data_IF_089233720203
#
_entry.id   IF_089233720203
#
_cell.length_a   1.000
_cell.length_b   1.000
_cell.length_c   1.000
_cell.angle_alpha   90.00
_cell.angle_beta   90.00
_cell.angle_gamma   90.00
#
_symmetry.space_group_name_H-M   'P 1'
#
loop_
_entity.id
_entity.type
_entity.pdbx_description
1 polymer ?
#
# COMPACT_ATOMS: atom_id res chain seq x y z
N UNK A 1 12.60 17.86 8.25
CA UNK A 1 13.54 17.00 7.02
C UNK A 1 13.98 16.01 7.85
N UNK A 2 13.82 14.85 6.63
CA UNK A 2 14.41 13.44 7.17
C UNK A 2 15.33 13.10 5.68
N UNK A 3 16.02 12.16 6.41
CA UNK A 3 16.77 11.67 4.84
C UNK A 3 16.38 10.41 4.30
N UNK A 4 16.87 10.23 3.07
CA UNK A 4 16.26 8.88 2.56
C UNK A 4 17.24 8.73 0.89
N UNK A 5 17.20 7.34 1.19
CA UNK A 5 18.25 6.96 0.59
C UNK A 5 18.17 6.84 -1.25
N UNK A 6 16.86 7.44 -1.74
CA UNK A 6 16.33 7.55 -3.10
C UNK A 6 17.16 9.15 -3.50
N UNK A 7 17.04 9.72 -2.69
CA UNK A 7 17.72 11.49 -2.70
C UNK A 7 18.86 11.20 -3.61
N UNK A 8 19.11 12.24 -4.96
CA UNK A 8 19.76 11.83 -5.24
C UNK A 8 20.57 13.44 -5.20
N UNK A 9 21.91 13.53 -5.20
CA UNK A 9 22.49 15.16 -4.93
C UNK A 9 22.05 16.11 -6.38
N UNK A 10 22.30 15.43 -6.81
CA UNK A 10 21.61 16.15 -8.13
C UNK A 10 20.88 17.39 -8.20
N UNK A 11 20.89 18.35 -8.52
CA UNK A 11 19.80 19.42 -8.48
C UNK A 11 20.01 20.12 -6.89
N UNK A 12 19.01 19.90 -6.41
CA UNK A 12 18.49 20.85 -5.38
C UNK A 12 18.86 19.93 -4.05
N UNK A 13 19.23 17.96 -3.88
CA UNK A 13 19.15 17.09 -3.07
C UNK A 13 17.89 17.65 -2.22
N UNK A 14 16.75 17.95 -2.39
CA UNK A 14 15.65 18.00 -1.34
C UNK A 14 13.93 17.54 -2.48
N UNK A 15 13.55 16.30 -1.94
CA UNK A 15 12.46 16.02 -2.50
C UNK A 15 11.51 15.99 -1.25
N UNK A 16 10.19 16.18 -2.28
CA UNK A 16 8.52 16.63 -1.51
C UNK A 16 8.50 14.84 -0.73
N UNK A 17 8.52 14.24 0.06
CA UNK A 17 7.55 13.47 0.43
C UNK A 17 5.98 13.14 1.21
N UNK A 18 5.36 12.43 0.46
CA UNK A 18 3.93 12.14 0.65
C UNK A 18 3.71 10.35 1.00
N UNK A 19 4.11 10.42 2.36
CA UNK A 19 3.98 8.87 2.64
C UNK A 19 2.19 8.93 2.15
N UNK A 20 1.02 9.13 2.43
CA UNK A 20 -0.25 8.54 1.50
C UNK A 20 -0.33 8.35 0.29
N UNK A 21 1.27 8.51 -0.41
CA UNK A 21 0.92 8.72 -2.05
C UNK A 21 2.05 8.19 -2.67
N UNK A 22 2.71 7.55 -2.34
CA UNK A 22 4.02 6.61 -2.68
C UNK A 22 4.43 5.49 -1.69
N UNK A 23 4.93 4.58 -2.68
CA UNK A 23 6.02 3.51 -1.63
C UNK A 23 6.83 3.88 -0.62
N UNK A 24 7.73 4.70 -1.49
CA UNK A 24 8.76 4.75 -1.07
C UNK A 24 8.86 6.14 -0.02
N UNK A 25 8.00 7.08 -0.18
CA UNK A 25 7.31 7.76 0.80
C UNK A 25 6.95 7.63 2.18
N UNK A 26 6.19 6.58 1.38
CA UNK A 26 4.94 5.30 2.86
C UNK A 26 6.21 4.74 3.77
N UNK A 27 7.28 4.05 3.37
CA UNK A 27 8.53 3.96 4.01
C UNK A 27 8.84 4.41 4.79
N UNK A 28 9.81 5.88 4.08
CA UNK A 28 10.23 6.88 4.74
C UNK A 28 9.50 6.96 5.86
N UNK A 29 8.15 7.27 5.62
CA UNK A 29 7.06 7.55 6.33
C UNK A 29 7.13 7.32 7.98
N UNK A 30 6.87 5.83 8.10
CA UNK A 30 6.91 4.46 8.69
C UNK A 30 8.68 4.86 9.53
N UNK A 31 9.85 5.03 8.77
CA UNK A 31 10.87 5.03 9.33
C UNK A 31 10.81 6.09 10.57
N UNK A 32 11.18 7.27 10.02
CA UNK A 32 10.80 8.39 10.96
C UNK A 32 9.20 8.63 11.68
N UNK A 33 8.04 7.59 11.74
CA UNK A 33 6.69 7.85 12.53
C UNK A 33 6.38 9.05 12.66
N UNK A 34 6.25 9.51 10.80
CA UNK A 34 5.35 10.27 9.89
C UNK A 34 3.98 9.12 9.67
N UNK A 35 2.93 10.02 9.91
CA UNK A 35 1.45 9.37 9.63
C UNK A 35 1.27 9.13 8.07
N UNK A 36 0.48 8.28 7.55
CA UNK A 36 0.20 8.61 6.29
C UNK A 36 -0.88 9.47 5.78
N UNK A 37 -0.91 10.54 5.52
CA UNK A 37 -1.72 11.15 5.53
C UNK A 37 -2.69 11.13 4.06
N UNK A 38 -3.69 10.88 3.99
CA UNK A 38 -3.91 10.64 2.67
C UNK A 38 -5.57 11.00 2.64
N UNK A 39 -5.52 12.28 2.04
CA UNK A 39 -7.37 12.67 1.91
C UNK A 39 -7.67 12.72 0.47
N UNK A 40 -7.82 11.43 0.12
CA UNK A 40 -8.23 10.87 -0.83
C UNK A 40 -9.27 9.79 -0.29
N UNK A 41 -10.82 9.47 -1.25
CA UNK A 41 -10.97 8.61 -0.67
C UNK A 41 -10.85 7.16 -2.12
N UNK A 42 -11.97 6.55 -2.32
CA UNK A 42 -11.95 5.26 -2.66
C UNK A 42 -12.10 5.93 -4.46
N UNK A 43 -12.67 6.87 -4.62
CA UNK A 43 -13.43 7.38 -5.73
C UNK A 43 -12.53 8.56 -6.65
N UNK A 44 -11.09 8.52 -5.44
CA UNK A 44 -10.25 9.72 -6.53
C UNK A 44 -10.76 11.13 -5.96
N UNK A 45 -11.51 11.30 -4.91
CA UNK A 45 -12.03 12.69 -4.68
C UNK A 45 -11.11 12.75 -3.39
N UNK A 46 -11.12 14.46 -3.04
CA UNK A 46 -10.36 14.55 -1.99
C UNK A 46 -11.32 14.50 -0.97
N UNK A 47 -11.12 14.32 0.32
CA UNK A 47 -12.16 14.23 1.91
C UNK A 47 -12.47 15.15 2.22
N UNK A 48 -12.86 15.47 3.15
CA UNK A 48 -13.07 16.61 4.32
C UNK A 48 -11.83 16.86 5.44
N UNK A 49 -10.90 16.22 4.87
CA UNK A 49 -9.27 16.07 6.01
C UNK A 49 -8.86 17.56 5.02
N UNK A 50 -9.21 18.18 3.32
CA UNK A 50 -9.06 18.99 2.99
C UNK A 50 -9.61 19.40 2.62
N UNK A 51 -10.34 20.85 3.19
CA UNK A 51 -11.85 21.70 2.86
C UNK A 51 -11.79 22.31 1.86
N UNK A 52 -10.20 22.77 1.43
CA UNK A 52 -10.39 23.43 -0.04
C UNK A 52 -10.60 23.00 -1.10
N UNK A 53 -10.75 21.57 -1.36
CA UNK A 53 -10.66 20.61 -2.01
C UNK A 53 -11.84 19.66 -2.12
N UNK A 54 -12.31 19.43 -1.04
CA UNK A 54 -13.35 18.26 -0.51
C UNK A 54 -14.38 17.88 -1.99
N UNK A 55 -14.53 16.68 -2.23
CA UNK A 55 -15.51 16.45 -2.94
C UNK A 55 -15.38 16.16 -4.58
N UNK A 56 -13.78 16.78 -4.88
CA UNK A 56 -13.23 17.49 -5.99
C UNK A 56 -12.46 16.25 -6.43
N UNK A 57 -12.18 16.13 -7.73
CA UNK A 57 -11.49 14.76 -8.52
C UNK A 57 -9.96 15.56 -8.18
N UNK A 58 -8.95 14.40 -7.44
CA UNK A 58 -7.81 14.67 -7.50
C UNK A 58 -7.24 15.04 -8.72
N UNK A 59 -7.10 14.43 -10.21
CA UNK A 59 -6.80 14.99 -11.75
C UNK A 59 -7.17 16.29 -11.95
N UNK A 60 -7.94 17.05 -11.11
CA UNK A 60 -8.73 18.10 -11.90
C UNK A 60 -8.71 19.39 -11.46
N UNK A 61 -7.63 19.49 -9.90
CA UNK A 61 -7.53 20.62 -9.16
C UNK A 61 -6.79 21.02 -9.64
N UNK A 62 -5.23 20.73 -10.29
CA UNK A 62 -3.87 21.12 -10.58
C UNK A 62 -4.12 23.27 -10.67
N UNK A 63 -4.68 23.35 -11.81
CA UNK A 63 -4.85 24.66 -11.99
C UNK A 63 -6.02 25.49 -10.68
N UNK A 64 -6.72 25.10 -10.28
CA UNK A 64 -6.85 25.75 -9.09
C UNK A 64 -5.81 25.70 -7.72
N UNK A 65 -5.02 24.69 -7.60
CA UNK A 65 -3.48 24.48 -6.28
C UNK A 65 -2.86 25.64 -6.89
N UNK A 66 -2.31 25.48 -8.17
CA UNK A 66 -1.52 26.82 -8.83
C UNK A 66 -1.60 28.62 -8.36
N UNK A 67 -3.26 28.21 -8.78
CA UNK A 67 -4.08 30.10 -8.39
C UNK A 67 -3.71 30.31 -6.60
N UNK A 68 -4.06 29.10 -5.72
CA UNK A 68 -3.92 28.97 -4.70
C UNK A 68 -2.55 29.62 -3.96
N UNK A 69 -1.29 28.44 -4.67
CA UNK A 69 -0.43 28.74 -4.14
C UNK A 69 0.51 30.10 -4.85
N UNK A 70 -0.43 30.28 -5.95
CA UNK A 70 0.43 32.11 -6.34
C UNK A 70 -0.30 33.37 -5.57
N UNK A 71 -1.42 33.27 -5.65
CA UNK A 71 -2.27 34.17 -4.84
C UNK A 71 -2.04 34.27 -2.82
N UNK A 72 -1.07 33.53 -2.40
CA UNK A 72 -0.47 33.52 -0.77
C UNK A 72 1.20 34.05 -1.44
N UNK A 73 1.80 33.93 -2.45
CA UNK A 73 3.20 34.23 -2.81
C UNK A 73 3.90 33.09 -2.37
N UNK A 74 3.63 32.11 -2.58
CA UNK A 74 4.34 30.57 -2.23
C UNK A 74 4.74 29.89 -3.47
N UNK A 75 3.94 30.52 -4.86
CA UNK A 75 4.82 29.78 -6.74
C UNK A 75 6.06 30.54 -6.82
N UNK A 76 7.16 29.99 -7.14
CA UNK A 76 7.83 30.11 -7.60
C UNK A 76 8.29 29.57 -9.09
N UNK A 77 7.30 28.50 -9.11
CA UNK A 77 7.39 28.71 -11.24
C UNK A 77 6.51 27.39 -11.69
N UNK A 78 6.10 27.94 -12.63
CA UNK A 78 4.80 26.58 -13.33
C UNK A 78 5.80 26.43 -14.47
N UNK A 79 5.89 24.81 -14.78
CA UNK A 79 6.25 24.52 -16.19
C UNK A 79 5.46 23.24 -16.80
N UNK A 80 5.54 22.99 -17.70
CA UNK A 80 4.89 21.68 -18.50
C UNK A 80 6.14 20.89 -18.35
N UNK A 81 6.03 19.42 -17.99
CA UNK A 81 7.25 18.23 -18.77
C UNK A 81 5.94 17.13 -19.43
N UNK A 82 6.95 16.98 -19.95
CA UNK A 82 6.48 15.40 -21.34
C UNK A 82 7.09 14.14 -20.23
N UNK A 83 6.70 13.60 -19.77
CA UNK A 83 7.29 12.31 -18.98
C UNK A 83 6.01 10.67 -18.66
N UNK A 84 6.81 9.43 -19.23
CA UNK A 84 5.78 8.47 -19.08
C UNK A 84 4.85 8.53 -17.49
N UNK A 85 3.66 7.97 -17.74
CA UNK A 85 2.78 7.70 -16.57
C UNK A 85 2.23 6.72 -16.43
N UNK A 86 1.66 5.99 -15.76
CA UNK A 86 1.13 4.82 -15.67
C UNK A 86 -0.40 5.05 -15.55
N UNK A 87 -1.05 4.42 -16.87
CA UNK A 87 -2.52 4.22 -17.01
C UNK A 87 -3.53 2.96 -16.59
N UNK A 88 -4.29 3.03 -16.52
CA UNK A 88 -5.48 1.81 -16.13
C UNK A 88 -5.11 0.96 -17.37
N UNK A 89 -5.03 -0.37 -17.42
CA UNK A 89 -5.23 -0.68 -18.27
C UNK A 89 -6.86 -0.91 -19.38
N UNK A 90 -7.67 -0.89 -18.41
CA UNK A 90 -9.05 -1.04 -18.74
C UNK A 90 -9.56 0.12 -19.63
N UNK A 91 -9.34 1.27 -18.39
CA UNK A 91 -10.30 2.66 -18.74
C UNK A 91 -9.19 3.91 -19.03
N UNK A 92 -8.02 3.53 -19.47
CA UNK A 92 -6.94 4.35 -19.82
C UNK A 92 -6.76 5.44 -19.03
N UNK A 93 -7.00 5.72 -17.82
CA UNK A 93 -7.13 7.03 -16.75
C UNK A 93 -5.88 7.16 -16.26
N UNK A 94 -5.49 8.03 -15.86
CA UNK A 94 -4.18 8.06 -14.86
C UNK A 94 -4.35 7.06 -13.72
N UNK A 95 -3.67 6.65 -13.14
CA UNK A 95 -3.55 5.93 -12.12
C UNK A 95 -3.03 6.71 -10.97
N UNK A 96 -3.21 6.79 -9.48
CA UNK A 96 -3.12 7.29 -8.50
C UNK A 96 -2.76 6.39 -7.23
N UNK A 97 -1.40 7.01 -6.52
CA UNK A 97 -1.29 6.07 -5.49
C UNK A 97 -1.89 6.49 -4.36
N UNK A 98 -2.49 5.99 -3.42
CA UNK A 98 -3.37 6.14 -2.52
C UNK A 98 -3.07 5.26 -1.11
N UNK A 99 -2.57 5.24 -0.34
CA UNK A 99 -2.93 4.45 1.01
C UNK A 99 -4.01 4.21 1.76
N UNK A 100 -3.85 2.54 1.47
CA UNK A 100 -5.50 1.78 1.75
C UNK A 100 -4.70 0.55 3.07
N UNK A 101 -5.53 0.30 3.86
CA UNK A 101 -5.80 -0.93 4.93
C UNK A 101 -5.51 -2.29 4.04
N UNK A 102 -4.73 -3.00 3.78
CA UNK A 102 -4.75 -4.20 3.34
C UNK A 102 -4.41 -4.66 4.33
N UNK A 103 -4.64 -6.46 3.97
CA UNK A 103 -3.92 -7.61 5.02
C UNK A 103 -2.63 -7.83 3.68
N UNK A 104 -1.62 -8.10 4.87
CA UNK A 104 -0.10 -8.39 4.27
C UNK A 104 -0.28 -9.94 5.44
N UNK A 105 0.72 -10.74 4.02
CA UNK A 105 1.46 -11.37 5.01
C UNK A 105 3.06 -11.41 5.25
N UNK A 106 3.63 -11.18 6.15
CA UNK A 106 5.20 -10.58 6.95
C UNK A 106 6.32 -11.73 6.18
N UNK A 107 6.49 -11.47 5.12
CA UNK A 107 7.64 -12.52 4.53
C UNK A 107 9.24 -12.15 5.12
N UNK A 108 9.35 -11.20 5.35
CA UNK A 108 10.47 -10.64 6.28
C UNK A 108 10.96 -11.85 7.40
N UNK A 109 9.54 -11.98 8.00
CA UNK A 109 9.77 -13.02 9.09
C UNK A 109 10.34 -14.54 9.09
N UNK A 110 9.75 -14.75 7.08
CA UNK A 110 9.99 -15.80 7.11
C UNK A 110 11.15 -16.10 6.26
N UNK A 111 11.77 -15.19 5.64
CA UNK A 111 12.44 -15.18 4.72
C UNK A 111 13.65 -16.25 4.95
N UNK A 112 14.47 -16.32 5.68
CA UNK A 112 15.44 -17.20 6.00
C UNK A 112 15.35 -18.61 5.80
N UNK A 113 13.95 -18.56 6.27
CA UNK A 113 13.61 -20.10 6.23
C UNK A 113 13.49 -20.75 4.68
N UNK A 114 12.64 -18.90 3.80
CA UNK A 114 12.29 -19.34 2.89
C UNK A 114 13.46 -19.87 1.84
N UNK A 115 15.15 -19.15 2.27
CA UNK A 115 15.78 -19.52 1.69
C UNK A 115 16.90 -20.86 1.75
N UNK A 116 16.49 -21.07 2.70
CA UNK A 116 17.08 -22.34 2.95
C UNK A 116 16.52 -23.63 2.46
N UNK A 117 14.78 -23.78 2.09
CA UNK A 117 14.37 -24.21 1.56
C UNK A 117 14.32 -24.43 -0.11
N UNK A 118 15.01 -22.94 -0.64
CA UNK A 118 15.32 -23.04 -2.10
C UNK A 118 16.60 -23.94 -2.20
N UNK A 119 17.41 -24.14 -1.10
CA UNK A 119 18.50 -24.89 -1.51
C UNK A 119 18.49 -26.25 -1.13
N UNK A 120 17.11 -26.60 -0.49
CA UNK A 120 17.13 -28.11 -0.58
C UNK A 120 16.47 -28.82 -1.70
N UNK A 121 15.62 -27.59 -2.54
CA UNK A 121 14.79 -27.89 -3.87
C UNK A 121 15.39 -28.17 -4.86
N UNK A 122 15.84 -29.34 -5.85
CA UNK A 122 16.06 -29.46 -6.85
C UNK A 122 16.04 -28.79 -8.31
N UNK A 123 16.51 -27.52 -8.47
CA UNK A 123 15.89 -26.95 -9.75
C UNK A 123 16.20 -27.39 -11.24
N UNK A 124 15.50 -27.43 -11.70
CA UNK A 124 15.68 -27.92 -13.83
C UNK A 124 15.07 -26.54 -14.30
N UNK A 125 16.38 -25.85 -14.85
CA UNK A 125 17.49 -25.23 -14.82
C UNK A 125 17.58 -25.23 -13.22
N UNK A 126 19.16 -25.35 -12.83
CA UNK A 126 19.87 -25.26 -11.44
C UNK A 126 20.12 -23.37 -11.45
N UNK A 127 20.01 -22.75 -12.52
CA UNK A 127 19.79 -21.46 -12.31
C UNK A 127 18.61 -21.06 -11.49
N UNK A 128 17.39 -21.70 -12.04
CA UNK A 128 16.03 -21.09 -11.56
C UNK A 128 16.30 -21.00 -9.83
N UNK A 129 16.73 -21.66 -9.35
CA UNK A 129 16.49 -21.82 -7.74
C UNK A 129 18.30 -20.51 -7.14
N UNK A 130 19.40 -21.33 -7.49
CA UNK A 130 20.48 -20.41 -7.45
C UNK A 130 20.35 -18.82 -8.00
N UNK A 131 19.87 -18.46 -8.28
CA UNK A 131 19.78 -17.39 -8.35
C UNK A 131 18.38 -16.54 -8.47
N UNK A 132 17.70 -16.83 -9.60
CA UNK A 132 16.07 -16.30 -9.96
C UNK A 132 15.07 -16.31 -8.92
N UNK A 133 15.31 -17.38 -8.28
CA UNK A 133 14.16 -17.62 -7.10
C UNK A 133 14.79 -17.20 -5.63
N UNK A 134 16.13 -17.30 -5.44
CA UNK A 134 16.87 -16.27 -4.42
C UNK A 134 16.78 -15.39 -4.52
N UNK A 135 17.23 -14.74 -5.64
CA UNK A 135 17.20 -13.35 -5.51
C UNK A 135 15.92 -12.31 -5.30
N UNK A 136 14.58 -13.30 -5.94
CA UNK A 136 13.50 -12.89 -5.78
C UNK A 136 13.15 -12.62 -3.72
N UNK A 137 13.33 -13.76 -3.55
CA UNK A 137 13.18 -13.93 -2.30
C UNK A 137 14.18 -13.05 -1.32
N UNK A 138 15.11 -12.59 -1.67
CA UNK A 138 16.35 -12.07 -0.95
C UNK A 138 15.57 -10.41 -0.77
N UNK A 139 15.11 -9.99 -2.38
CA UNK A 139 14.01 -9.01 -2.39
C UNK A 139 13.14 -8.57 -2.13
N UNK A 140 12.55 -9.93 -1.28
CA UNK A 140 10.67 -9.59 -1.11
C UNK A 140 10.49 -8.87 0.08
N UNK A 141 9.41 -8.57 -0.47
CA UNK A 141 8.66 -7.13 1.11
C UNK A 141 7.42 -7.91 1.54
N UNK A 142 6.81 -7.39 2.82
CA UNK A 142 5.52 -7.78 2.41
C UNK A 142 4.56 -8.46 1.80
N UNK A 143 3.89 -9.19 1.63
CA UNK A 143 3.12 -9.81 0.56
C UNK A 143 1.48 -9.57 0.94
N UNK A 144 1.24 -8.54 -0.01
CA UNK A 144 0.07 -7.88 0.34
C UNK A 144 -0.92 -8.67 -0.56
N UNK A 145 -1.74 -9.18 0.48
CA UNK A 145 -2.42 -10.81 -0.17
C UNK A 145 -4.39 -10.20 -0.43
N UNK A 146 -4.34 -9.08 0.04
CA UNK A 146 -5.88 -8.97 0.10
C UNK A 146 -5.38 -7.94 -1.19
N UNK A 147 -7.28 -7.54 -2.36
CA UNK A 147 -7.41 -7.21 -3.04
C UNK A 147 -8.64 -6.20 -2.80
N UNK A 148 -8.65 -5.34 -3.55
CA UNK A 148 -10.03 -4.17 -3.39
C UNK A 148 -11.00 -4.52 -5.05
N UNK A 149 -10.99 -5.53 -5.26
CA UNK A 149 -11.93 -5.51 -6.14
C UNK A 149 -12.77 -6.53 -5.86
N UNK A 150 -13.93 -6.38 -6.31
CA UNK A 150 -14.73 -7.48 -5.81
C UNK A 150 -14.82 -8.72 -6.52
N UNK A 151 -13.97 -8.95 -7.43
CA UNK A 151 -14.04 -10.14 -7.72
C UNK A 151 -13.02 -11.05 -7.01
N UNK A 152 -12.99 -11.74 -6.28
CA UNK A 152 -11.48 -12.13 -5.46
C UNK A 152 -12.06 -13.81 -4.83
N UNK A 153 -10.98 -14.41 -4.12
CA UNK A 153 -11.62 -15.61 -2.91
C UNK A 153 -11.47 -15.00 -1.92
N UNK A 154 -12.68 -15.21 -1.02
CA UNK A 154 -12.40 -14.54 0.47
C UNK A 154 -11.78 -14.80 0.93
N UNK A 155 -10.97 -13.99 1.93
CA UNK A 155 -9.78 -14.81 2.98
C UNK A 155 -10.72 -15.23 4.43
N UNK A 156 -10.37 -16.40 4.81
CA UNK A 156 -11.18 -16.75 5.87
C UNK A 156 -10.64 -16.10 7.49
N UNK A 157 -10.79 -15.03 7.68
CA UNK A 157 -10.79 -14.03 8.65
C UNK A 157 -11.41 -13.16 9.13
N UNK A 158 -11.63 -13.85 10.57
CA UNK A 158 -13.03 -13.52 11.55
C UNK A 158 -12.20 -12.02 12.52
N UNK A 159 -13.23 -11.30 12.35
CA UNK A 159 -12.89 -10.08 13.05
C UNK A 159 -14.06 -9.62 14.12
N UNK A 160 -13.77 -9.21 15.28
CA UNK A 160 -14.95 -9.21 16.30
C UNK A 160 -14.77 -7.98 16.63
N UNK A 161 -15.83 -7.17 16.95
CA UNK A 161 -16.19 -6.12 17.09
C UNK A 161 -15.17 -5.24 18.68
N UNK A 162 -14.59 -6.45 19.64
CA UNK A 162 -13.76 -5.97 19.95
C UNK A 162 -12.24 -5.82 19.42
N UNK A 163 -11.92 -6.13 18.43
CA UNK A 163 -10.50 -6.18 17.58
C UNK A 163 -10.13 -7.51 17.70
N UNK A 164 -10.21 -8.19 18.29
CA UNK A 164 -9.75 -9.64 18.03
C UNK A 164 -10.27 -10.42 16.61
N UNK A 165 -8.96 -11.07 16.29
CA UNK A 165 -9.27 -11.68 15.15
C UNK A 165 -8.59 -13.04 15.19
N UNK A 166 -9.33 -13.75 13.93
CA UNK A 166 -8.67 -15.04 14.09
C UNK A 166 -8.73 -15.43 12.65
N UNK A 167 -7.71 -16.46 11.92
CA UNK A 167 -7.49 -16.82 11.05
C UNK A 167 -7.81 -18.03 10.84
N UNK A 168 -9.11 -18.57 9.97
CA UNK A 168 -10.00 -19.90 10.43
C UNK A 168 -9.30 -20.84 8.57
N UNK A 169 -8.79 -22.09 9.04
CA UNK A 169 -8.15 -22.89 8.43
C UNK A 169 -9.20 -23.87 7.67
N UNK A 170 -10.24 -24.48 8.86
CA UNK A 170 -11.20 -25.46 8.26
C UNK A 170 -12.87 -25.37 8.63
N UNK A 171 -13.74 -25.88 8.47
CA UNK A 171 -15.08 -25.25 8.56
C UNK A 171 -15.37 -25.74 10.07
N UNK A 172 -14.41 -26.70 11.01
CA UNK A 172 -14.47 -27.17 12.28
C UNK A 172 -13.83 -26.21 13.43
N UNK A 173 -12.69 -25.30 12.94
CA UNK A 173 -12.74 -24.35 14.00
C UNK A 173 -13.94 -23.23 13.68
N UNK A 174 -14.36 -23.38 13.36
CA UNK A 174 -15.92 -22.29 13.60
C UNK A 174 -16.99 -22.89 14.16
N UNK A 175 -16.52 -23.99 15.39
CA UNK A 175 -17.91 -24.45 16.03
C UNK A 175 -17.44 -23.79 17.50
N UNK A 176 -18.49 -23.90 18.04
CA UNK A 176 -18.80 -22.90 19.16
C UNK A 176 -18.27 -23.65 20.26
N UNK A 177 -16.73 -23.05 21.16
CA UNK A 177 -16.86 -23.77 21.91
C UNK A 177 -15.16 -23.61 22.03
N UNK A 178 -14.24 -23.48 21.45
CA UNK A 178 -12.77 -23.49 21.60
C UNK A 178 -12.45 -21.98 20.69
N UNK A 179 -12.24 -21.11 21.65
CA UNK A 179 -11.26 -19.77 21.28
C UNK A 179 -12.18 -18.99 21.08
N UNK A 180 -13.75 -18.63 21.06
CA UNK A 180 -14.66 -17.60 21.57
C UNK A 180 -14.87 -17.29 22.66
N UNK A 181 -14.49 -15.77 22.91
CA UNK A 181 -14.88 -15.65 24.47
C UNK A 181 -16.43 -15.28 24.28
N UNK A 182 -17.51 -15.09 24.97
CA UNK A 182 -18.65 -14.70 24.85
C UNK A 182 -18.68 -13.36 25.03
N UNK A 183 -19.30 -12.79 23.92
CA UNK A 183 -19.38 -11.27 23.85
C UNK A 183 -18.62 -11.05 21.88
N UNK A 184 -17.75 -11.90 21.61
CA UNK A 184 -17.71 -11.99 20.36
C UNK A 184 -18.56 -11.77 19.23
N UNK A 185 -19.28 -10.81 18.54
CA UNK A 185 -20.00 -10.87 17.49
C UNK A 185 -19.01 -11.08 16.16
N UNK A 186 -19.34 -12.60 15.12
CA UNK A 186 -18.25 -12.83 14.16
C UNK A 186 -19.15 -12.06 13.00
N UNK A 187 -18.60 -10.67 12.96
CA UNK A 187 -18.88 -10.20 11.58
C UNK A 187 -18.03 -11.11 10.16
N UNK A 188 -18.52 -11.31 9.23
CA UNK A 188 -18.44 -12.07 7.81
C UNK A 188 -17.11 -11.67 8.10
N UNK A 189 -16.57 -12.91 7.28
CA UNK A 189 -15.22 -12.79 6.78
C UNK A 189 -15.05 -11.67 5.65
N UNK A 190 -13.70 -11.09 5.48
CA UNK A 190 -13.60 -9.92 4.89
C UNK A 190 -13.59 -11.01 3.24
N UNK A 191 -14.36 -9.83 2.58
CA UNK A 191 -14.67 -10.65 1.16
C UNK A 191 -13.78 -8.94 0.34
N UNK A 192 -12.92 -9.91 -0.57
CA UNK A 192 -12.05 -8.84 -1.32
C UNK A 192 -13.17 -8.91 -2.77
#
# INVERSE_FOLDING_TARGET
LVTADYVEKDNTGLVHTAPGHGPDDYETGKRYGIAPFCPVSEAGRYTDEFPQMAGKKVKTVADEVIKDLDSRGLMYNVSKIKHRYGHCWRCKSPIIYRNTRQWFVTIPDVKDEMLEEIDRVKWVPSWAGATRERNWVEGARDWCISRQRYWGIPMPVWECSCGARKVVGQYDELKEGEGYTEGMDTHRPWID
#
